data_IF_825646088984
#
_entry.id   IF_825646088984
#
_cell.length_a   1.000
_cell.length_b   1.000
_cell.length_c   1.000
_cell.angle_alpha   90.00
_cell.angle_beta   90.00
_cell.angle_gamma   90.00
#
_symmetry.space_group_name_H-M   'P 1'
#
loop_
_entity.id
_entity.type
_entity.pdbx_description
1 polymer ?
#
# COMPACT_ATOMS: atom_id res chain seq x y z
N UNK A 1 14.03 2.76 -13.05
CA UNK A 1 13.65 4.43 -12.76
C UNK A 1 12.37 4.38 -12.07
N UNK A 2 12.49 4.38 -10.58
CA UNK A 2 12.06 4.11 -9.54
C UNK A 2 11.19 5.59 -8.81
N UNK A 3 10.25 6.51 -9.72
CA UNK A 3 9.64 7.26 -9.60
C UNK A 3 8.48 6.79 -8.12
N UNK A 4 7.44 5.45 -8.22
CA UNK A 4 7.20 4.92 -7.33
C UNK A 4 7.72 4.50 -5.84
N UNK A 5 8.82 4.09 -5.58
CA UNK A 5 9.45 4.00 -4.40
C UNK A 5 10.31 5.41 -3.89
N UNK A 6 10.72 6.79 -4.67
CA UNK A 6 11.24 7.87 -4.48
C UNK A 6 9.72 8.58 -3.86
N UNK A 7 8.39 8.40 -3.75
CA UNK A 7 7.29 8.78 -4.06
C UNK A 7 6.61 8.31 -2.46
N UNK A 8 6.80 6.76 -2.33
CA UNK A 8 6.83 6.00 -1.37
C UNK A 8 7.59 6.90 0.32
N UNK A 9 8.95 6.62 -0.01
CA UNK A 9 10.03 7.33 0.86
C UNK A 9 9.34 8.32 1.08
N UNK A 10 9.08 9.41 0.24
CA UNK A 10 9.07 10.94 1.15
C UNK A 10 7.56 10.69 2.10
N UNK A 11 6.28 9.92 1.19
CA UNK A 11 5.20 9.81 2.06
C UNK A 11 5.49 9.19 3.17
N UNK A 12 6.39 7.97 3.77
CA UNK A 12 6.95 7.49 4.89
C UNK A 12 7.38 8.38 5.95
N UNK A 13 7.94 9.00 4.84
CA UNK A 13 8.70 10.41 5.90
C UNK A 13 7.70 10.83 6.95
N UNK A 14 7.03 11.56 5.64
CA UNK A 14 5.42 12.40 6.67
C UNK A 14 4.52 11.83 7.29
N UNK A 15 4.49 10.17 6.99
CA UNK A 15 3.86 9.44 8.85
C UNK A 15 4.79 10.08 9.40
N UNK A 16 6.20 9.57 9.16
CA UNK A 16 6.51 9.21 10.85
C UNK A 16 6.79 10.65 11.51
N UNK A 17 6.86 11.83 11.18
CA UNK A 17 6.87 13.53 11.11
C UNK A 17 5.09 13.14 12.01
N UNK A 18 4.20 12.52 11.05
CA UNK A 18 2.97 12.72 12.00
C UNK A 18 2.53 11.86 13.19
N UNK A 19 4.00 10.74 13.45
CA UNK A 19 3.63 9.83 14.40
C UNK A 19 2.73 8.61 14.32
N UNK A 20 2.65 8.70 12.79
CA UNK A 20 1.79 7.51 12.30
C UNK A 20 2.59 5.99 12.40
N UNK A 21 2.33 5.18 13.05
CA UNK A 21 2.98 3.76 12.93
C UNK A 21 2.59 3.11 12.27
N UNK A 22 1.70 2.66 11.65
CA UNK A 22 1.40 2.06 10.38
C UNK A 22 0.21 2.42 9.44
N UNK A 23 0.35 1.96 8.35
CA UNK A 23 -0.99 2.33 7.29
C UNK A 23 -1.35 1.41 6.60
N UNK A 24 -2.65 1.46 5.40
CA UNK A 24 -2.83 0.73 4.64
C UNK A 24 -3.26 1.16 3.67
N UNK A 25 -3.06 0.39 2.56
CA UNK A 25 -3.80 0.45 0.81
C UNK A 25 -4.50 -0.59 0.41
N UNK A 26 -5.40 -0.07 -0.01
CA UNK A 26 -6.21 -1.21 -1.12
C UNK A 26 -6.00 -1.26 -2.41
N UNK A 27 -5.85 -2.11 -3.20
CA UNK A 27 -5.53 -2.78 -4.19
C UNK A 27 -6.19 -3.42 -5.06
N UNK A 28 -7.47 -3.21 -6.07
CA UNK A 28 -7.89 -4.02 -7.11
C UNK A 28 -7.35 -5.90 -7.42
N UNK A 29 -7.70 -6.41 -7.11
CA UNK A 29 -7.41 -7.54 -7.23
C UNK A 29 -6.76 -8.45 -9.18
N UNK A 30 -7.15 -7.59 -9.74
CA UNK A 30 -6.67 -7.29 -11.01
C UNK A 30 -5.27 -6.60 -11.14
N UNK A 31 -4.89 -6.07 -10.03
CA UNK A 31 -3.66 -5.23 -10.78
C UNK A 31 -2.31 -6.13 -10.01
N UNK A 32 -1.99 -6.97 -10.69
CA UNK A 32 -0.83 -7.52 -10.31
C UNK A 32 0.49 -6.55 -10.34
N UNK A 33 0.49 -5.65 -11.34
CA UNK A 33 2.06 -4.25 -11.16
C UNK A 33 1.81 -4.45 -9.65
N UNK A 34 0.57 -3.35 -9.12
CA UNK A 34 0.39 -3.01 -7.85
C UNK A 34 0.72 -3.94 -6.79
N UNK A 35 0.43 -5.18 -6.90
CA UNK A 35 0.44 -6.40 -6.28
C UNK A 35 1.95 -6.85 -5.70
N UNK A 36 2.71 -7.00 -6.93
CA UNK A 36 4.22 -6.93 -6.68
C UNK A 36 4.60 -5.95 -6.49
N UNK A 37 4.67 -4.34 -6.65
CA UNK A 37 5.06 -3.24 -6.18
C UNK A 37 5.22 -3.32 -4.68
N UNK A 38 3.88 -3.58 -4.20
CA UNK A 38 3.71 -3.52 -2.90
C UNK A 38 4.61 -4.16 -2.33
N UNK A 39 4.38 -5.48 -2.29
CA UNK A 39 5.01 -6.64 -1.73
C UNK A 39 6.66 -6.44 -1.68
N UNK A 40 7.17 -5.65 -2.86
CA UNK A 40 8.58 -5.68 -3.01
C UNK A 40 8.91 -4.80 -1.69
N UNK A 41 7.61 -3.47 -1.44
CA UNK A 41 8.38 -2.63 -0.47
C UNK A 41 8.38 -3.13 0.99
N UNK A 42 7.72 -4.35 0.85
CA UNK A 42 7.78 -4.74 2.75
C UNK A 42 6.20 -4.66 3.09
N UNK A 43 5.07 -4.36 2.32
CA UNK A 43 4.08 -4.42 2.57
C UNK A 43 3.14 -5.76 3.24
N UNK A 44 2.62 -6.16 3.91
CA UNK A 44 1.52 -7.32 4.26
C UNK A 44 0.36 -7.09 3.66
N UNK A 45 -0.67 -8.48 3.55
CA UNK A 45 -1.59 -8.44 2.80
C UNK A 45 -2.34 -8.77 4.48
N UNK A 46 -3.54 -8.25 4.94
CA UNK A 46 -4.21 -8.31 6.23
C UNK A 46 -5.42 -8.73 5.52
N UNK A 47 -6.02 -8.43 4.58
CA UNK A 47 -7.76 -8.58 4.33
C UNK A 47 -7.91 -8.46 3.02
N UNK A 48 -9.01 -8.90 2.35
CA UNK A 48 -9.55 -8.12 1.31
C UNK A 48 -10.97 -8.40 1.52
N UNK A 49 -11.72 -7.05 0.78
CA UNK A 49 -13.04 -6.42 0.80
C UNK A 49 -13.53 -5.91 -0.44
N UNK A 50 -14.38 -5.43 -0.48
CA UNK A 50 -15.59 -4.99 -1.94
C UNK A 50 -15.11 -3.29 -1.41
N UNK A 51 -14.65 -2.66 -2.49
CA UNK A 51 -14.83 -1.06 -2.68
C UNK A 51 -16.08 -0.25 -3.02
N UNK A 52 -16.74 0.49 -2.64
CA UNK A 52 -17.80 1.39 -2.79
C UNK A 52 -18.35 1.03 -4.39
N UNK A 53 -17.00 0.89 -5.76
CA UNK A 53 -17.37 0.27 -7.28
C UNK A 53 -17.72 -0.91 -7.20
N UNK A 54 -18.24 -1.90 -5.73
CA UNK A 54 -18.16 -3.27 -6.34
C UNK A 54 -16.97 -4.05 -6.85
N UNK A 55 -15.89 -3.47 -6.42
CA UNK A 55 -14.70 -3.98 -7.42
C UNK A 55 -13.79 -4.92 -5.79
N UNK A 56 -13.43 -6.02 -6.14
CA UNK A 56 -12.43 -6.56 -5.03
C UNK A 56 -11.21 -6.01 -4.66
N UNK A 57 -10.41 -5.80 -3.41
CA UNK A 57 -9.47 -5.45 -3.56
C UNK A 57 -8.93 -6.01 -2.33
N UNK A 58 -7.59 -5.88 -2.31
CA UNK A 58 -7.02 -6.34 -1.82
C UNK A 58 -6.43 -5.46 -0.52
N UNK A 59 -6.04 -5.57 1.11
CA UNK A 59 -5.71 -4.38 1.86
C UNK A 59 -4.27 -4.88 1.90
N UNK A 60 -3.37 -4.11 1.72
CA UNK A 60 -1.80 -4.53 2.67
C UNK A 60 -1.75 -3.38 3.14
N UNK A 61 -1.16 -4.07 4.29
CA UNK A 61 -0.51 -3.01 5.74
C UNK A 61 0.83 -2.97 5.50
N UNK A 62 1.83 -1.86 5.68
CA UNK A 62 3.05 -1.75 6.40
C UNK A 62 3.49 -0.79 7.89
N UNK A 63 4.24 -1.48 8.52
CA UNK A 63 4.39 -0.40 9.69
C UNK A 63 5.95 0.35 9.35
N UNK A 64 5.59 1.39 9.94
CA UNK A 64 6.29 2.47 9.64
C UNK A 64 7.99 2.77 10.95
#
# INVERSE_FOLDING_TARGET
>A
MGYGSEVLRQFEELMTSKEIKKYRIGVIVDNEPAHRFWNKQGFVRVASSINGDNKEIVIYEKTI
#
